data_IF_353776506794
#
_entry.id   IF_353776506794
#
_cell.length_a   1.000
_cell.length_b   1.000
_cell.length_c   1.000
_cell.angle_alpha   90.00
_cell.angle_beta   90.00
_cell.angle_gamma   90.00
#
_symmetry.space_group_name_H-M   'P 1'
#
loop_
_entity.id
_entity.type
_entity.pdbx_description
1 polymer ?
#
# COMPACT_ATOMS: atom_id res chain seq x y z
N UNK A 1 -27.86 -28.42 7.33
CA UNK A 1 -27.13 -27.96 7.23
C UNK A 1 -26.51 -27.24 6.53
N UNK A 2 -26.82 -27.39 7.06
CA UNK A 2 -26.50 -27.04 6.70
C UNK A 2 -26.03 -26.46 6.42
N UNK A 3 -25.97 -26.53 6.64
CA UNK A 3 -25.40 -25.59 6.47
C UNK A 3 -25.16 -24.93 6.04
N UNK A 4 -25.63 -25.63 6.40
CA UNK A 4 -24.77 -25.00 6.43
C UNK A 4 -24.72 -24.55 6.07
N UNK A 5 -25.28 -24.83 6.44
CA UNK A 5 -24.49 -24.11 6.20
C UNK A 5 -23.69 -23.76 5.83
N UNK A 6 -24.79 -23.78 5.64
CA UNK A 6 -23.73 -23.62 5.23
C UNK A 6 -23.05 -22.30 5.00
N UNK A 7 -23.56 -22.58 5.58
CA UNK A 7 -22.72 -21.66 5.34
C UNK A 7 -22.53 -21.40 4.62
N UNK A 8 -22.48 -21.65 5.42
CA UNK A 8 -21.96 -21.30 5.19
C UNK A 8 -21.46 -20.17 4.63
N UNK A 9 -21.94 -20.89 4.91
CA UNK A 9 -20.95 -20.26 4.61
C UNK A 9 -20.09 -19.50 4.33
N UNK A 10 -20.78 -19.81 4.59
CA UNK A 10 -19.62 -19.06 4.23
C UNK A 10 -19.51 -18.36 4.26
N UNK A 11 -19.87 -18.26 4.34
CA UNK A 11 -19.27 -17.51 4.12
C UNK A 11 -18.55 -17.13 3.75
N UNK A 12 -18.19 -17.29 4.45
CA UNK A 12 -17.69 -16.73 4.62
C UNK A 12 -16.54 -16.60 4.47
N UNK A 13 -17.46 -16.65 4.68
CA UNK A 13 -16.35 -16.18 4.20
C UNK A 13 -16.31 -15.59 4.53
N UNK A 14 -16.20 -15.51 4.27
CA UNK A 14 -15.22 -15.06 4.14
C UNK A 14 -14.84 -14.50 4.12
N UNK A 15 -15.24 -14.45 4.79
CA UNK A 15 -13.96 -13.77 4.58
C UNK A 15 -14.28 -13.53 4.37
N UNK A 16 -14.12 -13.67 5.15
CA UNK A 16 -12.88 -13.49 5.17
C UNK A 16 -12.37 -13.23 5.00
N UNK A 17 -12.93 -12.75 5.25
CA UNK A 17 -11.72 -13.05 5.71
C UNK A 17 -10.78 -12.93 5.36
N UNK A 18 -10.85 -12.64 6.11
CA UNK A 18 -9.90 -12.84 5.45
C UNK A 18 -8.88 -12.52 5.61
N UNK A 19 -7.72 -12.26 5.86
CA UNK A 19 -6.98 -11.43 5.33
C UNK A 19 -7.23 -11.98 3.59
N UNK A 20 -7.78 -11.28 2.67
CA UNK A 20 -7.98 -11.53 1.36
C UNK A 20 -6.63 -11.66 0.77
N UNK A 21 -6.59 -12.48 -0.42
CA UNK A 21 -5.57 -11.89 -1.33
C UNK A 21 -5.31 -10.97 -1.67
N UNK A 22 -5.80 -9.69 -2.31
CA UNK A 22 -5.43 -8.54 -2.27
C UNK A 22 -4.65 -8.17 -1.24
N UNK A 23 -5.22 -8.09 0.09
CA UNK A 23 -4.94 -7.45 1.47
C UNK A 23 -3.21 -8.29 1.54
N UNK A 24 -3.31 -9.41 1.68
CA UNK A 24 -1.65 -9.81 1.53
C UNK A 24 -0.87 -9.56 0.48
N UNK A 25 -1.15 -9.13 -0.67
CA UNK A 25 -0.11 -8.65 -2.32
C UNK A 25 -0.21 -7.07 -1.40
N UNK A 26 -1.18 -6.69 -0.50
CA UNK A 26 -0.55 -5.03 -1.12
C UNK A 26 0.29 -4.78 0.54
N UNK A 27 0.46 -6.17 1.46
CA UNK A 27 1.72 -5.92 2.60
C UNK A 27 2.83 -6.57 1.63
N UNK A 28 2.86 -7.08 0.91
CA UNK A 28 3.95 -7.22 0.01
C UNK A 28 4.40 -6.13 -0.83
N UNK A 29 3.38 -5.74 -1.70
CA UNK A 29 3.89 -4.59 -2.14
C UNK A 29 4.71 -3.13 -1.37
N UNK A 30 3.44 -3.13 -0.33
CA UNK A 30 4.43 -2.02 0.56
C UNK A 30 5.81 -2.49 1.17
N UNK A 31 5.79 -4.08 1.52
CA UNK A 31 7.55 -3.94 1.85
C UNK A 31 8.37 -3.80 0.60
N UNK A 32 8.02 -4.24 -0.34
CA UNK A 32 8.54 -3.86 -1.54
C UNK A 32 9.18 -2.48 -2.16
N UNK A 33 7.64 -1.67 -2.30
CA UNK A 33 8.32 -0.14 -2.02
C UNK A 33 9.38 0.03 -1.18
N UNK A 34 9.06 0.19 0.01
CA UNK A 34 9.96 -0.02 1.32
C UNK A 34 11.98 -0.23 1.00
N UNK A 35 11.54 -1.45 0.53
CA UNK A 35 13.00 -1.74 -0.19
C UNK A 35 13.57 -1.11 -1.40
N UNK A 36 12.80 -0.72 -2.43
CA UNK A 36 12.92 0.53 -3.16
C UNK A 36 13.29 1.61 -2.69
N UNK A 37 12.75 2.04 -1.79
CA UNK A 37 12.93 3.36 -1.28
C UNK A 37 14.32 3.52 -1.09
N UNK A 38 14.94 2.34 -0.08
CA UNK A 38 15.73 2.41 0.80
C UNK A 38 17.22 2.42 -0.17
N UNK A 39 16.91 1.52 -1.70
CA UNK A 39 17.86 1.78 -2.59
C UNK A 39 18.04 3.04 -3.31
N UNK A 40 17.35 3.82 -3.32
CA UNK A 40 17.58 5.35 -3.93
C UNK A 40 18.40 6.26 -2.40
N UNK A 41 18.82 6.93 -3.08
CA UNK A 41 20.11 8.03 -2.92
C UNK A 41 19.21 9.30 -2.32
N UNK A 42 18.50 9.12 -1.39
CA UNK A 42 17.87 10.19 -0.54
C UNK A 42 18.59 11.01 0.54
N UNK A 43 18.37 12.13 0.95
CA UNK A 43 19.26 12.85 1.90
C UNK A 43 18.18 12.23 2.94
N UNK A 44 19.17 11.90 4.34
CA UNK A 44 18.79 11.31 5.90
C UNK A 44 17.24 12.06 6.13
N UNK A 45 17.27 13.19 6.06
CA UNK A 45 16.02 13.64 6.45
C UNK A 45 14.80 13.51 5.56
N UNK A 46 15.10 13.17 4.30
CA UNK A 46 13.92 13.12 3.75
C UNK A 46 13.59 11.18 3.38
N UNK A 47 14.89 10.78 3.68
CA UNK A 47 14.60 9.33 3.95
C UNK A 47 13.74 8.83 4.99
N UNK A 48 13.73 9.74 6.61
CA UNK A 48 12.80 9.49 7.24
C UNK A 48 11.34 9.98 7.13
N UNK A 49 11.24 10.71 6.48
CA UNK A 49 10.06 11.15 6.73
C UNK A 49 9.62 9.90 5.46
N UNK A 50 9.78 9.39 4.36
CA UNK A 50 9.35 8.59 3.79
C UNK A 50 8.91 7.38 4.64
N UNK A 51 10.18 6.94 4.51
CA UNK A 51 9.85 5.43 5.91
C UNK A 51 8.84 6.05 7.23
N UNK A 52 8.46 7.11 7.48
CA UNK A 52 7.46 7.61 8.62
C UNK A 52 6.20 6.89 7.56
N UNK A 53 5.86 7.61 6.57
CA UNK A 53 4.59 7.62 6.06
C UNK A 53 4.74 6.05 5.45
N UNK A 54 5.58 5.18 5.38
CA UNK A 54 5.51 4.13 4.76
C UNK A 54 5.01 2.72 5.82
N UNK A 55 5.75 3.12 7.00
CA UNK A 55 5.43 2.79 8.26
C UNK A 55 4.04 2.49 8.46
N UNK A 56 3.03 3.73 8.26
CA UNK A 56 2.09 4.14 8.84
C UNK A 56 1.21 3.51 7.46
N UNK A 57 1.28 3.21 6.42
CA UNK A 57 0.98 2.88 5.58
C UNK A 57 0.67 1.19 5.83
N UNK A 58 2.05 0.66 6.09
CA UNK A 58 2.36 -0.96 6.63
C UNK A 58 0.76 -1.20 7.74
N UNK A 59 1.12 -0.64 9.05
CA UNK A 59 0.84 -0.75 10.08
C UNK A 59 -0.65 -0.32 9.49
N UNK A 60 -1.29 0.11 8.94
CA UNK A 60 -2.42 0.51 8.31
C UNK A 60 -3.17 -1.12 7.28
N UNK A 61 -2.15 -1.36 6.87
CA UNK A 61 -2.45 -2.53 6.08
C UNK A 61 -2.57 -3.85 6.98
N UNK A 62 -1.91 -3.58 8.03
CA UNK A 62 -1.94 -5.12 8.54
C UNK A 62 -3.02 -5.17 10.02
N UNK A 63 -3.66 -3.98 10.25
CA UNK A 63 -4.70 -3.71 10.91
C UNK A 63 -5.56 -4.96 10.58
N UNK A 64 -6.60 -5.14 11.92
CA UNK A 64 -7.52 -6.72 11.59
C UNK A 64 -8.22 -6.27 10.41
N UNK A 65 -8.81 -4.96 10.20
CA UNK A 65 -9.75 -4.14 9.04
C UNK A 65 -9.17 -2.87 8.39
N UNK A 66 -8.34 -3.55 7.56
CA UNK A 66 -7.56 -2.10 6.89
C UNK A 66 -8.35 -1.25 6.20
N UNK A 67 -8.57 -0.10 6.45
CA UNK A 67 -8.99 1.02 5.81
C UNK A 67 -7.95 1.24 4.36
N UNK A 68 -8.71 0.97 3.14
CA UNK A 68 -7.85 1.51 2.29
C UNK A 68 -7.54 2.76 1.58
N UNK A 69 -8.90 3.45 2.19
CA UNK A 69 -8.37 5.22 2.21
C UNK A 69 -7.38 5.49 2.83
N UNK A 70 -7.19 5.22 4.11
CA UNK A 70 -6.12 5.36 4.84
C UNK A 70 -4.47 4.66 4.69
N UNK A 71 -4.99 3.90 4.07
CA UNK A 71 -3.59 3.11 3.54
C UNK A 71 -3.24 4.13 2.10
N UNK A 72 -3.85 4.52 1.22
CA UNK A 72 -3.93 5.44 0.25
C UNK A 72 -3.08 6.58 0.14
N UNK A 73 -4.37 7.41 1.49
CA UNK A 73 -3.30 8.55 1.87
C UNK A 73 -2.10 8.34 2.40
N UNK A 74 -1.71 7.65 3.22
CA UNK A 74 -0.15 6.93 3.57
C UNK A 74 0.86 7.08 2.53
N UNK A 75 0.35 6.34 1.56
CA UNK A 75 1.10 5.78 0.05
C UNK A 75 1.34 6.81 -0.53
N UNK A 76 0.69 7.88 -1.03
CA UNK A 76 -0.23 9.32 -1.51
C UNK A 76 1.48 10.12 -0.94
N UNK A 77 0.81 10.56 0.38
CA UNK A 77 2.06 11.68 1.39
C UNK A 77 3.50 10.75 0.86
N UNK A 78 3.83 9.68 1.21
CA UNK A 78 5.51 9.03 0.63
C UNK A 78 5.51 9.51 -0.86
N UNK A 79 4.71 8.94 -1.78
CA UNK A 79 5.22 9.60 -2.89
C UNK A 79 5.18 11.21 -3.17
N UNK A 80 4.49 12.07 -2.50
CA UNK A 80 4.62 13.30 -2.81
C UNK A 80 5.81 13.43 -2.21
N UNK A 81 6.16 13.20 -0.91
CA UNK A 81 7.56 13.39 -0.60
C UNK A 81 8.45 13.45 -1.40
N UNK A 82 8.55 11.96 -2.03
CA UNK A 82 9.58 11.41 -3.04
C UNK A 82 9.70 12.13 -3.97
N UNK A 83 8.46 12.75 -4.51
CA UNK A 83 8.35 13.81 -5.99
C UNK A 83 9.21 15.13 -5.45
N UNK A 84 9.02 15.48 -4.34
CA UNK A 84 9.24 16.96 -4.11
C UNK A 84 11.32 16.53 -3.64
N UNK A 85 11.76 16.16 -3.36
CA UNK A 85 12.91 15.36 -3.61
C UNK A 85 13.45 14.95 -4.95
N UNK A 86 12.77 15.00 -5.71
CA UNK A 86 13.05 14.42 -6.80
C UNK A 86 13.38 13.20 -7.04
N UNK A 87 13.45 12.35 -6.68
CA UNK A 87 13.37 11.02 -6.55
C UNK A 87 13.06 10.17 -7.24
N UNK A 88 11.92 10.47 -7.35
CA UNK A 88 10.57 9.79 -8.57
C UNK A 88 11.38 9.57 -10.12
N UNK A 89 11.96 10.54 -10.49
CA UNK A 89 12.95 10.77 -11.92
C UNK A 89 13.97 9.83 -11.94
N UNK A 90 13.65 9.18 -13.11
CA UNK A 90 14.84 7.78 -13.74
C UNK A 90 15.06 7.03 -11.97
N UNK A 91 16.10 7.54 -11.48
CA UNK A 91 16.14 5.98 -10.46
C UNK A 91 14.79 5.66 -9.49
N UNK A 92 13.68 6.53 -9.47
CA UNK A 92 12.73 6.27 -8.83
C UNK A 92 11.72 5.01 -9.56
N UNK A 93 11.90 4.49 -10.78
CA UNK A 93 10.95 4.31 -11.65
C UNK A 93 10.51 2.47 -10.61
N UNK A 94 11.51 2.30 -10.33
CA UNK A 94 10.89 0.78 -9.94
C UNK A 94 10.01 1.01 -8.33
N UNK A 95 10.09 2.26 -7.55
CA UNK A 95 9.15 2.92 -6.53
C UNK A 95 7.78 3.08 -7.53
N UNK A 96 7.91 3.80 -8.00
CA UNK A 96 6.73 4.45 -9.03
C UNK A 96 5.82 3.01 -9.09
N UNK A 97 6.65 2.08 -10.11
CA UNK A 97 6.05 0.78 -10.20
C UNK A 97 5.30 0.68 -9.27
N UNK A 98 6.06 -0.20 -7.92
CA UNK A 98 5.49 -0.48 -6.44
C UNK A 98 4.22 0.22 -6.37
N UNK A 99 4.16 1.79 -6.17
CA UNK A 99 2.87 2.59 -5.92
C UNK A 99 2.12 2.53 -6.61
N UNK A 100 2.19 2.14 -8.04
CA UNK A 100 1.12 1.85 -8.68
C UNK A 100 0.41 0.38 -8.46
N UNK A 101 1.31 -0.39 -8.66
CA UNK A 101 0.42 -1.38 -8.40
C UNK A 101 -0.23 -1.46 -6.78
N UNK A 102 0.31 -0.84 -5.73
CA UNK A 102 -0.27 -0.81 -4.84
C UNK A 102 -1.85 0.20 -4.94
N UNK A 103 -1.97 0.83 -5.88
CA UNK A 103 -3.22 2.06 -6.31
C UNK A 103 -3.94 1.05 -6.92
N UNK A 104 -3.51 0.01 -7.52
CA UNK A 104 -4.81 -0.93 -8.35
C UNK A 104 -5.12 -1.80 -7.55
N UNK A 105 -4.21 -2.48 -6.32
CA UNK A 105 -4.79 -3.25 -5.49
C UNK A 105 -5.79 -2.58 -4.15
N UNK A 106 -5.35 -1.54 -3.80
CA UNK A 106 -6.76 -0.22 -3.17
C UNK A 106 -7.62 -0.31 -4.06
N UNK A 107 -8.16 -0.44 -5.51
CA UNK A 107 -9.35 -0.01 -5.98
C UNK A 107 -9.15 1.37 -6.46
N UNK A 108 -10.38 1.71 -6.75
CA UNK A 108 -11.05 3.68 -7.43
C UNK A 108 -10.60 3.99 -6.15
N UNK A 109 -9.97 3.73 -4.90
CA UNK A 109 -9.90 4.54 -3.66
C UNK A 109 -8.76 5.02 -3.81
N UNK A 110 -7.95 3.52 -4.08
CA UNK A 110 -5.83 4.11 -4.11
C UNK A 110 -5.40 4.78 -5.55
N UNK A 111 -6.43 4.62 -6.60
CA UNK A 111 -6.10 5.09 -7.74
C UNK A 111 -6.71 6.65 -8.12
N UNK A 112 -7.36 7.26 -7.04
CA UNK A 112 -7.76 8.71 -7.35
C UNK A 112 -6.78 9.30 -6.24
N UNK A 113 -6.06 8.44 -5.30
CA UNK A 113 -5.23 9.14 -4.29
C UNK A 113 -4.03 9.39 -4.86
N UNK A 114 -3.27 8.24 -4.99
CA UNK A 114 -1.95 7.62 -5.18
C UNK A 114 -1.34 8.37 -6.51
N UNK A 115 -2.48 7.89 -7.84
CA UNK A 115 -2.07 8.19 -8.89
C UNK A 115 -1.86 9.88 -9.14
N UNK A 116 -2.41 10.77 -8.82
CA UNK A 116 -1.58 12.08 -8.56
C UNK A 116 -0.53 12.34 -8.28
N UNK A 117 -0.06 11.53 -7.01
CA UNK A 117 1.24 12.24 -6.33
C UNK A 117 1.69 11.70 -6.97
N UNK A 118 1.57 10.91 -8.27
CA UNK A 118 3.14 10.06 -9.10
C UNK A 118 3.23 11.12 -10.51
#
# INVERSE_FOLDING_TARGET
MDEVTLGIETRAAAAITDPTWETLELRRTIARTRQEVAALPLAPPEFERVNRWLDAASQEAAAEKPDRYEVGERLAAAAHTLKEAGALAGAGAGVVQALRRAAELLGPAGLATIAPAL
#
